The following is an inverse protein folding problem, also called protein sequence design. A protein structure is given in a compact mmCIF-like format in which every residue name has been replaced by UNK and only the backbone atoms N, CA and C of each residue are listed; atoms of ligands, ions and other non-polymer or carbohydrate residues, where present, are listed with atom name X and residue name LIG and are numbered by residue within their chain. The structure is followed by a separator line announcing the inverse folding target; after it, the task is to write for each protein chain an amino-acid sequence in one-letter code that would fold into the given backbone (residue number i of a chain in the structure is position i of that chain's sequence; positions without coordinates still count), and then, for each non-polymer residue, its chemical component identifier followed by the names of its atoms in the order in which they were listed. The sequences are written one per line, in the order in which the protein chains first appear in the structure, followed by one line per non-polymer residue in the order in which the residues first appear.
data_IF_772400885359
#
_entry.id   IF_772400885359
#
_cell.length_a   1.000
_cell.length_b   1.000
_cell.length_c   1.000
_cell.angle_alpha   90.00
_cell.angle_beta   90.00
_cell.angle_gamma   90.00
#
_symmetry.space_group_name_H-M   'P 1'
#
loop_
_entity.id
_entity.type
_entity.pdbx_description
1 polymer ?
#
# COMPACT_ATOMS: atom_id res chain seq x y z
N UNK A 1 51.73 32.13 -18.15
CA UNK A 1 51.08 30.57 -18.48
C UNK A 1 50.62 30.30 -17.53
N UNK A 2 49.49 30.08 -17.03
CA UNK A 2 48.79 29.39 -16.34
C UNK A 2 48.16 28.14 -16.42
N UNK A 3 48.35 27.13 -16.45
CA UNK A 3 47.95 25.55 -16.52
C UNK A 3 46.84 25.28 -15.93
N UNK A 4 45.67 25.16 -16.78
CA UNK A 4 44.49 24.43 -16.48
C UNK A 4 44.41 23.29 -16.12
N UNK A 5 44.26 22.93 -14.49
CA UNK A 5 43.91 21.30 -14.48
C UNK A 5 42.72 20.70 -15.27
N UNK A 6 42.09 20.05 -15.49
CA UNK A 6 41.56 19.35 -15.92
C UNK A 6 40.40 19.12 -14.70
N UNK A 7 39.23 19.04 -14.81
CA UNK A 7 37.85 18.90 -13.55
C UNK A 7 37.79 17.37 -14.11
N UNK A 8 38.04 16.48 -12.98
CA UNK A 8 37.28 15.11 -13.00
C UNK A 8 36.08 15.01 -12.79
N UNK A 9 35.26 14.40 -13.77
CA UNK A 9 33.81 14.32 -13.83
C UNK A 9 34.07 12.99 -12.81
N UNK A 10 33.35 13.30 -11.60
CA UNK A 10 33.29 12.11 -11.01
C UNK A 10 31.85 11.25 -11.63
N UNK A 11 32.59 10.58 -12.33
CA UNK A 11 30.83 9.64 -13.44
C UNK A 11 30.87 8.59 -11.96
N UNK A 12 29.40 8.80 -11.19
CA UNK A 12 28.92 7.82 -10.09
C UNK A 12 28.76 6.46 -10.70
N UNK A 13 29.50 5.49 -10.57
CA UNK A 13 29.43 4.07 -10.71
C UNK A 13 27.73 3.76 -10.11
N UNK A 14 26.82 3.39 -10.92
CA UNK A 14 25.87 3.07 -10.42
C UNK A 14 26.40 1.56 -10.07
N UNK A 15 25.68 1.10 -8.71
CA UNK A 15 26.00 -0.15 -8.33
C UNK A 15 24.98 -1.08 -8.83
N UNK A 16 25.87 -2.39 -8.85
CA UNK A 16 25.30 -4.12 -8.95
C UNK A 16 23.90 -3.83 -8.45
N UNK A 17 23.40 -3.28 -7.36
CA UNK A 17 22.32 -3.10 -6.70
C UNK A 17 21.35 -2.67 -7.00
N UNK A 18 21.48 -1.25 -7.57
CA UNK A 18 21.01 -0.23 -8.28
C UNK A 18 20.32 -0.66 -9.76
N UNK A 19 21.53 -1.53 -10.46
CA UNK A 19 21.10 -2.34 -11.97
C UNK A 19 19.83 -2.85 -11.98
N UNK A 20 20.20 -4.21 -10.57
CA UNK A 20 19.36 -5.40 -10.24
C UNK A 20 17.55 -4.74 -10.02
N UNK A 21 17.44 -3.66 -9.40
CA UNK A 21 15.99 -3.53 -9.01
C UNK A 21 15.55 -2.66 -9.86
N UNK A 22 16.63 -2.14 -10.90
CA UNK A 22 15.78 -1.52 -12.04
C UNK A 22 15.43 -2.14 -13.55
N UNK A 23 16.66 -3.40 -13.44
CA UNK A 23 16.29 -4.43 -14.02
C UNK A 23 14.40 -5.27 -13.23
N UNK A 24 14.33 -5.69 -11.62
CA UNK A 24 13.65 -6.44 -11.35
C UNK A 24 12.01 -5.50 -11.79
N UNK A 25 12.10 -3.37 -12.01
CA UNK A 25 10.64 -2.80 -12.45
C UNK A 25 10.56 -2.60 -13.95
N UNK A 26 11.73 -2.77 -14.16
CA UNK A 26 11.24 -2.80 -15.55
C UNK A 26 10.92 -3.86 -16.07
N UNK A 27 10.95 -5.00 -15.85
CA UNK A 27 10.44 -6.27 -16.03
C UNK A 27 8.84 -6.07 -15.58
N UNK A 28 8.75 -5.53 -14.72
CA UNK A 28 7.55 -5.48 -13.85
C UNK A 28 6.45 -4.27 -14.70
N UNK A 29 6.90 -3.60 -15.32
CA UNK A 29 6.29 -2.93 -16.50
C UNK A 29 5.80 -3.26 -17.19
N UNK A 30 6.84 -4.14 -17.84
CA UNK A 30 6.36 -5.34 -19.40
C UNK A 30 5.68 -6.17 -18.59
N UNK A 31 5.41 -6.96 -17.56
CA UNK A 31 4.28 -7.95 -17.59
C UNK A 31 2.61 -6.91 -17.06
N UNK A 32 2.70 -5.82 -16.22
CA UNK A 32 1.92 -4.60 -16.56
C UNK A 32 1.11 -4.31 -17.95
N UNK A 33 2.32 -4.18 -19.06
CA UNK A 33 1.59 -3.91 -20.19
C UNK A 33 1.04 -4.90 -20.82
N UNK A 34 1.48 -6.34 -20.52
CA UNK A 34 0.90 -7.30 -21.12
C UNK A 34 -0.41 -7.77 -20.98
N UNK A 35 -0.66 -7.49 -19.28
CA UNK A 35 -1.67 -7.86 -18.99
C UNK A 35 -2.68 -6.68 -18.44
N UNK A 36 -2.74 -5.21 -18.98
CA UNK A 36 -3.28 -4.74 -19.67
C UNK A 36 -3.47 -5.01 -21.17
N UNK A 37 -3.09 -6.01 -21.90
CA UNK A 37 -3.11 -5.86 -23.62
C UNK A 37 -3.84 -7.52 -23.58
N UNK A 38 -3.64 -8.37 -22.76
CA UNK A 38 -4.37 -9.93 -22.57
C UNK A 38 -4.60 -10.27 -21.68
N UNK A 39 -4.68 -9.73 -20.12
CA UNK A 39 -4.97 -10.57 -19.07
C UNK A 39 -6.78 -10.39 -18.75
N UNK A 40 -6.79 -11.51 -18.56
CA UNK A 40 -8.68 -11.83 -18.13
C UNK A 40 -8.70 -11.08 -16.67
N UNK A 41 -10.14 -10.06 -16.26
CA UNK A 41 -10.34 -9.13 -15.73
C UNK A 41 -11.21 -10.59 -14.53
N UNK A 42 -11.32 -10.95 -13.25
CA UNK A 42 -11.45 -11.93 -12.73
C UNK A 42 -12.91 -11.42 -12.63
N UNK A 43 -14.17 -12.44 -12.24
CA UNK A 43 -15.53 -11.69 -12.18
C UNK A 43 -15.64 -12.39 -10.42
N UNK A 44 -15.58 -11.16 -9.23
CA UNK A 44 -15.20 -11.39 -8.09
C UNK A 44 -17.20 -11.03 -8.01
N UNK A 45 -17.61 -11.56 -6.97
CA UNK A 45 -18.89 -11.42 -6.37
C UNK A 45 -18.33 -10.18 -5.17
N UNK A 46 -18.97 -9.23 -5.35
CA UNK A 46 -18.76 -7.96 -4.77
C UNK A 46 -19.73 -7.62 -3.58
N UNK A 47 -19.44 -6.79 -2.93
CA UNK A 47 -20.17 -6.69 -1.76
C UNK A 47 -19.60 -4.74 -1.89
N UNK A 48 -20.86 -3.81 -1.10
CA UNK A 48 -20.30 -2.22 -0.98
C UNK A 48 -19.64 -2.35 0.05
N UNK A 49 -18.86 -1.23 0.40
CA UNK A 49 -18.42 -0.90 1.44
C UNK A 49 -19.49 -0.83 2.77
N UNK A 50 -20.70 0.35 2.57
CA UNK A 50 -21.50 0.31 3.49
C UNK A 50 -22.18 -1.10 4.03
N UNK A 51 -21.97 -2.44 3.42
CA UNK A 51 -22.37 -3.36 3.69
C UNK A 51 -21.49 -4.27 4.34
N UNK A 52 -20.29 -3.94 3.99
CA UNK A 52 -19.20 -4.20 5.03
C UNK A 52 -19.31 -3.83 6.18
N UNK A 53 -19.64 -2.21 6.55
CA UNK A 53 -19.72 -1.54 7.82
C UNK A 53 -20.86 -2.05 8.27
N UNK A 54 -21.82 -2.36 7.71
CA UNK A 54 -23.18 -2.92 8.76
C UNK A 54 -23.02 -3.91 9.00
N UNK A 55 -22.43 -5.22 8.60
CA UNK A 55 -21.80 -6.35 8.87
C UNK A 55 -20.97 -6.09 9.89
N UNK A 56 -20.00 -5.38 10.53
CA UNK A 56 -19.06 -5.06 11.43
C UNK A 56 -19.80 -4.56 12.57
N UNK A 57 -20.97 -3.62 12.39
CA UNK A 57 -21.83 -2.91 13.40
C UNK A 57 -22.51 -4.04 13.56
N UNK A 58 -23.04 -4.72 13.46
CA UNK A 58 -24.24 -6.18 13.81
C UNK A 58 -23.06 -6.70 14.20
N UNK A 59 -21.91 -6.70 14.63
CA UNK A 59 -21.04 -7.82 15.99
C UNK A 59 -21.28 -6.65 17.18
N UNK A 60 -21.42 -5.65 16.92
CA UNK A 60 -20.73 -4.82 18.16
C UNK A 60 -19.67 -4.16 18.48
N UNK A 61 -19.50 -4.19 16.82
CA UNK A 61 -17.37 -3.56 16.75
C UNK A 61 -16.76 -2.37 17.09
N UNK A 62 -18.41 -1.35 16.73
CA UNK A 62 -18.17 -0.12 17.68
C UNK A 62 -17.08 0.69 16.38
N UNK A 63 -17.46 0.18 15.12
CA UNK A 63 -17.60 1.03 13.95
C UNK A 63 -17.33 2.07 13.77
N UNK A 64 -19.11 2.80 13.75
CA UNK A 64 -19.38 4.57 13.60
C UNK A 64 -18.29 4.94 14.14
N UNK A 65 -18.20 4.47 15.92
CA UNK A 65 -17.24 4.66 16.95
C UNK A 65 -15.81 5.76 15.68
N UNK A 66 -15.41 4.31 15.48
CA UNK A 66 -13.41 4.55 15.01
C UNK A 66 -13.94 5.43 13.73
N UNK A 67 -14.65 4.72 12.94
CA UNK A 67 -14.94 6.07 11.55
C UNK A 67 -14.88 7.58 11.89
N UNK A 68 -15.90 7.75 13.44
CA UNK A 68 -15.74 9.33 13.65
C UNK A 68 -14.78 9.78 14.17
N UNK A 69 -13.87 9.28 14.68
CA UNK A 69 -12.42 9.71 15.40
C UNK A 69 -12.40 11.20 15.09
N UNK A 70 -11.82 11.66 15.43
CA UNK A 70 -11.24 13.20 15.43
C UNK A 70 -10.10 12.89 14.26
N UNK A 71 -8.90 12.48 15.66
CA UNK A 71 -8.24 11.95 14.49
C UNK A 71 -8.06 11.31 13.09
N UNK A 72 -8.76 10.45 12.70
CA UNK A 72 -9.18 9.94 11.59
C UNK A 72 -9.59 11.25 10.62
N UNK A 73 -10.52 12.18 10.70
CA UNK A 73 -10.95 13.36 10.32
C UNK A 73 -9.74 14.39 10.18
N UNK A 74 -9.08 14.80 10.83
CA UNK A 74 -8.19 15.70 11.02
C UNK A 74 -7.14 14.93 9.92
N UNK A 75 -7.15 13.54 9.46
CA UNK A 75 -5.74 12.96 8.92
C UNK A 75 -6.33 13.06 7.52
N UNK A 76 -7.55 12.78 7.28
CA UNK A 76 -7.57 13.19 5.89
C UNK A 76 -8.11 14.22 5.71
N UNK A 77 -7.98 15.11 6.22
CA UNK A 77 -8.40 16.62 5.65
C UNK A 77 -6.78 17.24 5.41
N UNK A 78 -5.92 16.64 6.63
CA UNK A 78 -4.58 17.24 6.13
C UNK A 78 -3.83 16.81 5.05
N UNK A 79 -4.25 15.23 4.57
CA UNK A 79 -4.19 14.55 3.55
C UNK A 79 -4.63 14.99 2.61
N UNK A 80 -6.06 15.26 1.84
CA UNK A 80 -6.56 16.12 0.75
C UNK A 80 -5.69 17.74 0.64
N UNK A 81 -5.31 17.98 1.58
CA UNK A 81 -4.16 19.56 1.41
C UNK A 81 -3.14 19.16 1.05
N UNK A 82 -2.27 17.93 1.73
CA UNK A 82 -0.66 18.10 0.79
C UNK A 82 -0.91 17.27 -0.28
N UNK A 83 -1.93 16.05 -0.88
CA UNK A 83 -2.02 15.74 -2.10
C UNK A 83 -2.52 16.78 -3.43
N UNK A 84 -3.39 17.82 -2.54
CA UNK A 84 -3.67 19.15 -3.54
C UNK A 84 -2.59 20.24 -4.15
N UNK A 85 -1.55 20.32 -2.94
CA UNK A 85 -0.29 20.68 -2.80
C UNK A 85 0.83 20.54 -4.32
N UNK A 86 0.77 18.63 -3.51
CA UNK A 86 1.83 18.07 -4.71
C UNK A 86 1.24 18.23 -6.25
N UNK A 87 0.05 18.19 -6.13
CA UNK A 87 -0.21 17.77 -7.75
C UNK A 87 0.21 18.99 -8.17
N UNK A 88 0.04 20.77 -7.76
CA UNK A 88 0.06 21.59 -8.23
C UNK A 88 1.02 22.23 -8.29
N UNK A 89 1.72 21.46 -7.50
CA UNK A 89 3.56 21.52 -8.14
C UNK A 89 4.06 20.87 -8.97
N UNK A 90 3.44 19.77 -9.47
CA UNK A 90 3.84 18.64 -10.06
C UNK A 90 2.88 18.13 -11.24
N UNK A 91 2.13 18.95 -11.81
CA UNK A 91 0.77 18.15 -12.64
C UNK A 91 1.14 17.68 -13.76
N UNK A 92 2.33 17.34 -13.59
CA UNK A 92 2.57 16.15 -15.02
C UNK A 92 3.19 14.85 -14.31
N UNK A 93 3.08 15.21 -12.72
CA UNK A 93 3.72 14.07 -12.57
C UNK A 93 2.80 12.55 -11.99
N UNK A 94 3.65 11.51 -11.75
CA UNK A 94 2.28 10.36 -11.72
C UNK A 94 1.36 10.74 -10.80
N UNK A 95 -0.10 10.45 -11.23
CA UNK A 95 -1.00 10.84 -10.61
C UNK A 95 -1.46 9.34 -10.04
N UNK A 96 -1.09 9.07 -8.71
CA UNK A 96 -1.58 7.51 -8.10
C UNK A 96 -2.82 8.13 -7.38
N UNK A 97 -4.03 7.74 -7.81
CA UNK A 97 -5.44 7.81 -7.05
C UNK A 97 -5.35 7.83 -5.68
N UNK A 98 -5.27 8.47 -4.67
CA UNK A 98 -5.49 7.82 -3.09
C UNK A 98 -7.47 7.93 -3.42
N UNK A 99 -7.60 6.61 -2.75
CA UNK A 99 -9.20 6.45 -2.14
C UNK A 99 -9.26 6.50 -1.04
N UNK A 100 -10.13 6.93 -0.53
CA UNK A 100 -10.46 7.02 0.83
C UNK A 100 -10.84 5.96 1.30
N UNK A 101 -12.05 5.32 0.69
CA UNK A 101 -12.12 3.82 1.19
C UNK A 101 -11.31 3.08 1.47
N UNK A 102 -10.38 2.79 0.40
CA UNK A 102 -9.24 1.69 0.83
C UNK A 102 -8.70 2.31 2.25
N UNK A 103 -8.42 3.63 2.16
CA UNK A 103 -7.64 4.05 3.44
C UNK A 103 -8.38 3.97 4.93
N UNK A 104 -9.87 4.36 4.81
CA UNK A 104 -10.03 3.52 6.04
C UNK A 104 -10.77 2.85 6.51
N UNK A 105 -10.75 1.63 5.36
CA UNK A 105 -10.20 0.53 5.61
C UNK A 105 -9.27 -0.40 6.46
N UNK A 106 -7.89 0.29 5.66
CA UNK A 106 -6.85 0.08 6.71
C UNK A 106 -6.86 0.64 8.04
N UNK A 107 -7.30 1.85 7.80
CA UNK A 107 -7.37 2.48 9.83
C UNK A 107 -8.10 1.27 10.52
N UNK A 108 -9.60 1.31 10.18
CA UNK A 108 -10.90 0.53 10.39
C UNK A 108 -9.86 -0.98 11.08
N UNK A 109 -9.48 -2.01 10.27
CA UNK A 109 -9.13 -2.97 10.43
C UNK A 109 -7.86 -2.74 11.50
N UNK A 110 -6.66 -1.99 11.32
CA UNK A 110 -5.68 -2.10 12.62
C UNK A 110 -6.46 -1.39 13.53
N UNK A 111 -7.65 -0.27 13.40
CA UNK A 111 -8.30 0.07 15.21
C UNK A 111 -8.34 -1.26 15.43
N UNK A 112 -9.52 -2.55 14.74
CA UNK A 112 -9.99 -3.22 15.55
C UNK A 112 -8.84 -4.43 15.78
N UNK A 113 -8.14 -4.94 14.54
CA UNK A 113 -7.46 -5.73 15.03
C UNK A 113 -6.26 -5.60 16.75
N UNK A 114 -6.01 -4.22 16.08
CA UNK A 114 -4.86 -3.72 17.07
C UNK A 114 -3.15 -4.79 17.24
N UNK A 115 -2.81 -4.23 15.84
CA UNK A 115 -1.92 -5.39 15.07
C UNK A 115 -0.38 -4.47 16.39
N UNK A 116 0.69 -6.09 16.08
CA UNK A 116 1.88 -5.49 16.62
C UNK A 116 2.53 -4.90 15.47
N UNK A 117 2.18 -5.70 14.60
CA UNK A 117 3.46 -5.52 12.99
C UNK A 117 2.02 -5.56 12.01
N UNK A 118 2.47 -4.47 11.24
CA UNK A 118 2.00 -4.15 9.95
C UNK A 118 3.08 -4.22 8.81
N UNK A 119 2.22 -5.40 7.87
CA UNK A 119 3.43 -4.93 6.88
C UNK A 119 3.39 -4.60 5.45
N UNK A 120 3.50 -3.48 4.65
CA UNK A 120 2.97 -2.89 3.90
C UNK A 120 3.72 -2.86 2.14
N UNK A 121 2.94 -3.44 1.42
CA UNK A 121 4.27 -2.95 -0.17
C UNK A 121 3.36 -2.19 -0.89
N UNK A 122 4.38 -0.95 -1.27
CA UNK A 122 4.00 0.58 -1.97
C UNK A 122 3.67 1.45 -1.16
N UNK A 123 4.16 2.84 -1.29
CA UNK A 123 3.86 3.35 -0.79
C UNK A 123 3.55 4.94 -1.17
N UNK A 124 3.87 4.96 -2.43
CA UNK A 124 3.59 6.23 -3.39
C UNK A 124 3.78 7.50 -2.18
N UNK A 125 2.36 8.12 -2.15
CA UNK A 125 2.92 9.60 -1.25
C UNK A 125 2.38 9.12 -0.32
N UNK A 126 2.15 7.98 0.31
CA UNK A 126 2.16 7.19 1.85
C UNK A 126 0.55 7.52 2.45
N UNK A 127 -0.33 7.46 1.62
CA UNK A 127 -1.72 7.65 2.13
C UNK A 127 -2.18 6.41 2.85
N UNK A 128 -1.85 5.20 2.51
CA UNK A 128 -2.31 4.10 3.13
C UNK A 128 -1.24 3.94 4.64
N UNK A 129 -0.34 4.32 4.39
CA UNK A 129 0.74 4.48 5.27
C UNK A 129 0.46 5.05 6.29
N UNK A 130 -0.20 5.94 6.26
CA UNK A 130 -0.57 7.82 7.55
C UNK A 130 -1.74 6.87 7.91
N UNK A 131 -2.86 6.41 7.23
CA UNK A 131 -3.79 6.08 8.39
C UNK A 131 -3.80 4.52 8.69
N UNK A 132 -2.58 3.98 8.39
CA UNK A 132 -2.09 2.71 9.07
C UNK A 132 -1.62 3.03 10.57
N UNK A 133 -0.52 3.95 10.32
CA UNK A 133 0.31 4.77 11.48
C UNK A 133 -1.23 5.52 12.71
N UNK A 134 -1.82 6.80 12.04
CA UNK A 134 -2.42 7.10 12.74
C UNK A 134 -3.68 5.98 13.99
N UNK A 135 -3.63 4.77 12.74
CA UNK A 135 -4.36 3.62 13.26
C UNK A 135 -3.54 2.69 14.91
N UNK A 136 -2.55 2.61 14.57
CA UNK A 136 -0.96 2.24 15.68
C UNK A 136 -1.03 2.99 16.49
N UNK A 137 -1.26 4.82 16.42
CA UNK A 137 -0.88 5.80 17.12
C UNK A 137 -1.97 5.50 18.20
N UNK A 138 -3.38 5.83 18.03
CA UNK A 138 -4.84 5.50 18.31
C UNK A 138 -4.95 4.42 19.34
N UNK A 139 -4.50 3.32 19.05
CA UNK A 139 -4.16 2.12 19.49
C UNK A 139 -2.82 1.81 20.54
N UNK A 140 -2.04 2.68 20.37
CA UNK A 140 -0.68 3.24 22.02
C UNK A 140 0.01 1.86 21.37
N UNK A 141 0.30 1.10 20.33
CA UNK A 141 0.61 0.28 20.00
C UNK A 141 0.98 0.08 18.37
N UNK A 142 1.74 -0.96 17.72
CA UNK A 142 2.49 -1.31 16.77
C UNK A 142 3.41 -0.95 16.37
N UNK A 143 3.99 -1.18 15.19
CA UNK A 143 4.84 -0.73 13.93
C UNK A 143 4.32 -0.94 12.45
N UNK A 144 4.59 0.04 11.75
CA UNK A 144 4.49 -0.03 10.19
C UNK A 144 6.27 -0.78 9.27
N UNK A 145 6.26 -1.52 8.74
CA UNK A 145 7.21 -1.85 7.45
C UNK A 145 6.92 -1.90 6.51
N UNK A 146 6.89 -0.72 5.69
CA UNK A 146 6.79 -0.34 4.39
C UNK A 146 8.14 -0.91 3.47
N UNK A 147 8.06 -1.26 2.07
CA UNK A 147 8.43 -1.77 1.18
C UNK A 147 8.12 -1.09 -0.40
N UNK A 148 8.88 -0.13 -0.30
CA UNK A 148 8.76 0.31 -1.65
C UNK A 148 10.06 0.76 -2.36
N UNK A 149 10.02 0.60 -3.65
CA UNK A 149 11.54 0.70 -4.40
C UNK A 149 11.48 2.79 -4.46
N UNK A 150 12.79 3.14 -4.62
CA UNK A 150 13.12 4.61 -4.80
C UNK A 150 12.40 5.00 -6.22
N UNK A 151 11.57 6.05 -6.12
CA UNK A 151 11.30 6.43 -7.47
C UNK A 151 12.54 6.98 -8.26
N UNK A 152 12.21 6.15 -9.27
CA UNK A 152 12.74 6.48 -10.41
C UNK A 152 13.22 7.53 -11.12
N UNK A 153 12.35 8.62 -10.98
CA UNK A 153 12.65 9.94 -11.28
C UNK A 153 12.80 10.90 -10.45
N UNK A 154 13.70 11.42 -10.18
CA UNK A 154 14.51 12.73 -9.00
C UNK A 154 13.30 13.26 -8.65
N UNK A 155 12.13 13.95 -9.28
CA UNK A 155 11.32 15.05 -8.78
C UNK A 155 10.26 14.20 -8.55
N UNK A 156 10.39 12.81 -8.02
CA UNK A 156 9.33 12.15 -6.88
C UNK A 156 9.86 11.59 -5.69
N UNK A 157 10.75 12.11 -5.56
CA UNK A 157 11.77 11.87 -4.47
C UNK A 157 11.47 12.41 -3.44
N UNK A 158 10.98 14.03 -3.63
CA UNK A 158 10.17 15.10 -2.52
C UNK A 158 8.53 14.50 -2.28
N UNK A 159 8.18 14.01 -3.39
CA UNK A 159 6.32 13.48 -2.90
C UNK A 159 6.28 12.04 -2.37
N UNK A 160 7.66 11.15 -1.97
CA UNK A 160 7.39 10.19 -1.74
C UNK A 160 7.12 9.92 0.14
N UNK A 161 5.61 9.31 0.25
CA UNK A 161 5.77 9.53 1.95
C UNK A 161 5.44 10.63 2.64
N UNK A 162 5.17 11.16 1.63
CA UNK A 162 4.94 13.05 1.56
C UNK A 162 3.37 13.16 2.60
N UNK A 163 2.49 12.10 2.99
CA UNK A 163 1.33 12.05 3.73
C UNK A 163 1.10 11.90 4.89
N UNK A 164 2.81 10.99 5.23
CA UNK A 164 2.79 10.69 6.64
C UNK A 164 3.32 11.84 7.31
N UNK A 165 2.50 11.89 8.26
CA UNK A 165 2.88 13.02 9.64
C UNK A 165 4.16 12.43 10.04
N UNK A 166 4.82 13.51 10.45
CA UNK A 166 6.09 13.49 11.33
C UNK A 166 6.17 12.91 12.23
N UNK A 167 5.12 13.05 13.09
CA UNK A 167 5.02 12.76 14.31
C UNK A 167 4.37 10.70 14.82
N UNK A 168 4.19 10.30 13.30
CA UNK A 168 4.07 8.96 12.95
C UNK A 168 5.16 8.37 12.83
N UNK A 169 6.15 9.07 12.59
CA UNK A 169 7.45 8.23 11.80
C UNK A 169 7.68 7.41 12.64
N UNK A 170 8.06 7.48 13.48
CA UNK A 170 8.56 6.93 15.15
C UNK A 170 7.99 5.23 15.35
N UNK A 171 7.00 5.23 14.65
CA UNK A 171 6.31 3.77 14.23
C UNK A 171 6.82 3.38 12.78
N UNK A 172 7.21 4.00 11.82
CA UNK A 172 7.21 3.51 10.57
C UNK A 172 8.59 3.55 10.52
N UNK A 173 8.89 2.05 9.70
CA UNK A 173 10.11 1.93 9.24
C UNK A 173 10.48 1.65 7.54
N UNK A 174 11.18 2.17 6.87
CA UNK A 174 10.83 1.80 5.59
C UNK A 174 12.26 1.35 5.02
N UNK A 175 11.77 0.46 4.07
CA UNK A 175 12.55 -0.71 3.71
C UNK A 175 12.66 -0.42 2.04
N UNK A 176 13.68 -0.14 1.52
CA UNK A 176 14.06 0.76 0.22
C UNK A 176 14.44 -0.37 -1.00
N UNK A 177 13.60 -0.60 -1.38
CA UNK A 177 13.47 -1.63 -2.75
C UNK A 177 12.51 -2.84 -3.29
N UNK A 178 12.56 -3.48 -4.37
CA UNK A 178 11.26 -3.89 -4.54
C UNK A 178 11.25 -5.38 -3.36
N UNK A 179 9.56 -4.93 -3.25
CA UNK A 179 8.84 -6.75 -2.68
C UNK A 179 9.85 -7.78 -3.04
N UNK A 180 9.99 -7.93 -3.99
CA UNK A 180 10.81 -9.27 -4.63
C UNK A 180 11.92 -9.24 -3.81
N UNK A 181 12.54 -8.53 -3.41
CA UNK A 181 13.85 -8.61 -2.76
C UNK A 181 13.82 -8.71 -1.32
N UNK A 182 13.28 -7.54 -0.95
CA UNK A 182 13.33 -6.99 0.67
C UNK A 182 12.14 -7.89 1.58
N UNK A 183 10.82 -8.55 0.93
CA UNK A 183 9.57 -8.82 1.76
C UNK A 183 10.43 -9.99 2.15
N UNK A 184 11.04 -11.27 1.34
CA UNK A 184 11.57 -12.59 2.10
C UNK A 184 12.17 -12.55 3.12
N UNK A 185 13.28 -11.55 3.52
CA UNK A 185 14.21 -11.51 4.54
C UNK A 185 13.61 -10.82 5.79
N UNK A 186 12.70 -9.60 5.23
CA UNK A 186 12.03 -8.80 6.48
C UNK A 186 11.19 -10.06 7.07
N UNK A 187 10.14 -10.58 6.48
CA UNK A 187 9.14 -11.80 7.03
C UNK A 187 9.82 -12.73 7.67
N UNK A 188 11.23 -13.04 7.76
CA UNK A 188 12.14 -13.82 8.02
C UNK A 188 12.06 -13.70 9.32
N UNK A 189 12.63 -12.23 9.48
CA UNK A 189 13.06 -10.98 10.50
C UNK A 189 12.21 -10.94 11.65
N UNK A 190 11.29 -10.58 11.16
CA UNK A 190 9.49 -10.36 12.02
C UNK A 190 9.29 -11.69 12.42
N UNK A 191 8.97 -13.08 11.81
CA UNK A 191 8.75 -13.98 11.82
C UNK A 191 7.29 -14.25 11.91
N UNK A 192 6.46 -13.21 12.49
CA UNK A 192 4.62 -13.17 12.36
C UNK A 192 4.36 -11.68 12.14
N UNK A 193 3.34 -11.86 11.37
CA UNK A 193 2.68 -10.55 11.05
C UNK A 193 1.14 -10.52 11.50
N UNK A 194 0.65 -9.36 11.81
CA UNK A 194 -0.65 -9.11 12.38
C UNK A 194 -1.27 -8.56 10.99
N UNK A 195 -1.24 -7.98 9.82
CA UNK A 195 -1.65 -6.91 8.91
C UNK A 195 -0.78 -6.66 7.95
N UNK A 196 -1.28 -7.58 6.69
CA UNK A 196 -0.51 -7.05 5.43
C UNK A 196 -1.15 -6.02 4.47
N UNK A 197 -0.65 -4.91 3.76
CA UNK A 197 -1.34 -4.59 2.67
C UNK A 197 -0.33 -4.66 1.49
N UNK A 198 -0.76 -4.98 0.26
CA UNK A 198 -0.66 -5.07 -0.80
C UNK A 198 -1.32 -3.67 -1.29
N UNK A 199 -0.25 -2.68 -1.67
CA UNK A 199 -0.48 -1.67 -3.02
C UNK A 199 0.85 -1.24 -3.61
N UNK A 200 1.31 -2.51 -4.02
CA UNK A 200 2.69 -2.24 -5.11
C UNK A 200 2.28 -2.56 -6.91
N UNK A 201 2.61 -3.31 -7.13
CA UNK A 201 3.03 -3.78 -8.83
C UNK A 201 1.82 -4.75 -8.71
N UNK A 202 0.42 -4.17 -9.25
CA UNK A 202 -0.42 -5.21 -9.69
C UNK A 202 -1.00 -5.88 -10.77
N UNK A 203 0.59 -6.43 -10.96
CA UNK A 203 0.75 -8.00 -11.85
C UNK A 203 0.19 -9.08 -11.05
N UNK A 204 -0.21 -10.01 -11.89
CA UNK A 204 -0.63 -11.25 -11.54
C UNK A 204 0.59 -11.74 -10.69
N UNK A 205 2.16 -11.93 -11.39
CA UNK A 205 3.06 -12.65 -10.68
C UNK A 205 3.41 -11.75 -9.65
N UNK A 206 3.34 -10.64 -9.56
CA UNK A 206 3.85 -9.86 -8.16
C UNK A 206 3.29 -10.21 -7.04
N UNK A 207 1.86 -9.96 -7.23
CA UNK A 207 0.73 -10.23 -6.42
C UNK A 207 0.72 -11.28 -5.89
N UNK A 208 0.56 -12.46 -6.74
CA UNK A 208 0.37 -13.50 -6.19
C UNK A 208 2.34 -14.23 -5.28
N UNK A 209 3.01 -13.83 -6.08
CA UNK A 209 4.12 -14.19 -5.26
C UNK A 209 4.34 -13.15 -3.65
N UNK A 210 4.17 -12.13 -3.94
CA UNK A 210 3.96 -11.13 -2.23
C UNK A 210 2.53 -12.12 -1.26
N UNK A 211 1.68 -12.45 -1.59
CA UNK A 211 1.04 -13.56 -1.21
C UNK A 211 1.36 -14.86 -0.89
N UNK A 212 1.95 -15.80 -1.41
CA UNK A 212 2.31 -16.76 -0.89
C UNK A 212 3.91 -16.38 0.01
N UNK A 213 4.91 -15.39 -0.16
CA UNK A 213 5.55 -15.21 1.12
C UNK A 213 4.67 -14.70 2.37
N UNK A 214 3.70 -13.89 2.34
CA UNK A 214 3.30 -13.06 3.25
C UNK A 214 2.39 -14.36 4.31
N UNK A 215 1.81 -15.39 3.47
CA UNK A 215 0.83 -16.29 3.72
C UNK A 215 1.44 -16.86 4.95
N UNK A 216 2.05 -17.45 4.89
CA UNK A 216 2.66 -18.41 5.94
C UNK A 216 2.89 -17.54 7.49
N UNK A 217 3.94 -16.60 7.27
CA UNK A 217 3.69 -15.57 8.61
C UNK A 217 2.47 -14.82 9.10
N UNK A 218 1.58 -14.67 7.83
CA UNK A 218 0.61 -14.15 8.70
C UNK A 218 -0.36 -15.14 9.67
N UNK A 219 -0.83 -14.34 10.72
CA UNK A 219 -1.31 -15.11 12.23
C UNK A 219 -2.73 -15.27 12.10
N UNK A 220 -2.97 -16.82 12.35
CA UNK A 220 -4.74 -16.70 12.99
C UNK A 220 -5.10 -15.81 13.22
N UNK A 221 -6.44 -15.10 12.35
CA UNK A 221 -7.03 -13.81 13.00
C UNK A 221 -6.19 -13.01 12.63
N UNK A 222 -5.04 -13.31 11.25
CA UNK A 222 -5.01 -11.77 11.04
C UNK A 222 -5.14 -11.47 9.37
N UNK A 223 -4.73 -10.15 9.06
CA UNK A 223 -5.69 -9.50 7.86
C UNK A 223 -4.66 -9.45 6.82
N UNK A 224 -5.09 -9.93 5.73
CA UNK A 224 -4.41 -9.43 4.23
C UNK A 224 -5.35 -8.33 3.57
N UNK A 225 -5.34 -7.06 3.27
CA UNK A 225 -5.83 -6.34 2.71
C UNK A 225 -4.86 -6.18 1.35
N UNK A 226 -6.04 -6.09 -0.05
CA UNK A 226 -4.99 -6.10 -1.41
C UNK A 226 -5.64 -4.81 -2.23
N UNK A 227 -4.91 -4.08 -2.82
CA UNK A 227 -5.74 -3.30 -3.43
C UNK A 227 -5.78 -3.81 -5.25
N UNK A 228 -7.00 -2.97 -5.57
CA UNK A 228 -6.60 -3.50 -7.29
C UNK A 228 -7.06 -4.78 -8.03
N UNK A 229 -7.51 -5.79 -7.08
CA UNK A 229 -7.86 -7.33 -7.39
C UNK A 229 -8.48 -7.50 -8.48
N UNK A 230 -9.18 -6.89 -9.04
CA UNK A 230 -9.98 -7.27 -10.27
C UNK A 230 -8.82 -6.80 -11.59
N UNK A 231 -7.62 -6.65 -11.34
CA UNK A 231 -6.73 -6.50 -12.30
C UNK A 231 -5.93 -8.05 -12.73
N UNK A 232 -6.55 -8.80 -11.99
CA UNK A 232 -5.89 -10.35 -12.10
C UNK A 232 -5.85 -11.45 -11.10
N UNK A 233 -6.39 -12.61 -11.34
CA UNK A 233 -6.81 -13.45 -10.94
C UNK A 233 -6.07 -14.01 -9.33
N UNK A 234 -4.71 -13.01 -9.30
CA UNK A 234 -4.34 -13.90 -8.11
C UNK A 234 -4.42 -13.47 -6.74
N UNK A 235 -5.79 -12.71 -6.60
CA UNK A 235 -6.38 -12.57 -5.39
C UNK A 235 -7.14 -14.07 -4.96
N UNK A 236 -7.84 -14.37 -6.00
CA UNK A 236 -8.87 -15.25 -6.48
C UNK A 236 -8.50 -16.71 -5.86
N UNK A 237 -6.84 -16.94 -6.02
CA UNK A 237 -6.15 -17.79 -5.23
C UNK A 237 -5.91 -17.98 -3.61
N UNK A 238 -6.31 -17.34 -3.35
CA UNK A 238 -6.27 -17.07 -1.56
C UNK A 238 -7.43 -17.54 -1.24
N UNK A 239 -8.34 -18.06 -2.10
CA UNK A 239 -10.00 -18.65 -1.32
C UNK A 239 -9.52 -20.67 -1.56
N UNK A 240 -8.70 -20.54 -1.92
CA UNK A 240 -8.17 -22.19 -1.49
C UNK A 240 -7.13 -22.53 -0.57
N UNK A 241 -7.21 -21.29 0.54
CA UNK A 241 -6.45 -21.39 1.45
C UNK A 241 -7.32 -21.40 2.73
N UNK A 242 -6.73 -22.05 3.87
CA UNK A 242 -7.35 -22.07 5.24
C UNK A 242 -7.79 -20.41 5.48
N UNK A 243 -8.79 -20.11 6.04
CA UNK A 243 -8.95 -18.71 5.98
C UNK A 243 -10.64 -19.02 6.64
N UNK A 244 -10.85 -17.86 7.44
CA UNK A 244 -12.05 -17.72 8.18
C UNK A 244 -12.91 -16.37 6.80
N UNK A 245 -12.68 -15.33 6.45
CA UNK A 245 -13.06 -14.88 5.58
C UNK A 245 -12.32 -14.12 4.44
N UNK A 246 -13.07 -14.02 2.84
CA UNK A 246 -12.69 -13.56 2.08
C UNK A 246 -13.69 -12.74 1.63
N UNK A 247 -13.56 -11.67 1.10
CA UNK A 247 -14.42 -9.97 0.39
C UNK A 247 -13.84 -9.72 -0.44
N UNK A 248 -14.27 -9.40 -1.61
CA UNK A 248 -14.24 -8.34 -2.36
C UNK A 248 -14.89 -7.07 -2.07
N UNK A 249 -14.60 -5.69 -1.77
CA UNK A 249 -15.16 -4.71 -1.87
C UNK A 249 -14.89 -4.14 -2.95
N UNK A 250 -16.33 -3.58 -3.41
CA UNK A 250 -16.43 -2.67 -4.82
C UNK A 250 -16.97 -1.34 -4.34
N UNK A 251 -17.13 -0.11 -4.88
CA UNK A 251 -17.74 0.81 -4.23
C UNK A 251 -17.40 1.82 -5.48
N UNK A 252 -17.89 1.86 -6.00
CA UNK A 252 -18.57 3.09 -7.15
C UNK A 252 -18.81 4.40 -7.17
N UNK A 253 -18.84 4.51 -5.66
CA UNK A 253 -19.45 6.24 -5.05
C UNK A 253 -18.19 6.47 -4.03
N UNK A 254 -17.26 6.19 -4.80
CA UNK A 254 -15.59 6.10 -3.95
C UNK A 254 -15.11 7.55 -3.81
N UNK A 255 -15.14 8.14 -2.77
CA UNK A 255 -14.97 9.88 -3.07
C UNK A 255 -13.43 9.87 -2.96
N UNK A 256 -12.61 10.29 -4.04
CA UNK A 256 -11.37 10.26 -3.89
C UNK A 256 -10.70 11.39 -2.79
N UNK A 257 -9.51 10.97 -2.16
CA UNK A 257 -8.50 11.96 -1.14
C UNK A 257 -8.48 13.52 -2.10
N UNK A 258 -7.97 12.75 -3.53
CA UNK A 258 -7.57 13.58 -4.86
C UNK A 258 -7.83 12.86 -6.22
N UNK A 259 -7.91 14.09 -7.05
CA UNK A 259 -7.86 13.25 -8.34
C UNK A 259 -9.60 13.27 -8.60
N UNK A 260 -9.88 12.50 -9.84
CA UNK A 260 -11.16 12.34 -10.60
C UNK A 260 -11.53 10.72 -9.53
N UNK A 261 -12.87 10.75 -9.47
CA UNK A 261 -14.21 9.78 -8.44
C UNK A 261 -13.99 8.42 -9.71
N UNK A 262 -13.24 7.36 -9.22
CA UNK A 262 -13.07 6.41 -10.34
C UNK A 262 -13.75 5.09 -9.25
N UNK A 263 -14.05 3.94 -9.34
CA UNK A 263 -14.54 2.87 -8.91
C UNK A 263 -13.09 2.26 -7.99
N UNK A 264 -13.27 1.85 -7.08
CA UNK A 264 -12.53 1.32 -6.03
C UNK A 264 -12.89 0.06 -6.05
N UNK A 265 -11.74 -1.38 -5.97
CA UNK A 265 -11.66 -2.21 -6.19
C UNK A 265 -10.66 -2.88 -4.79
N UNK A 266 -10.72 -3.68 -3.67
CA UNK A 266 -9.84 -3.87 -3.13
C UNK A 266 -10.77 -5.32 -2.67
N UNK A 267 -9.44 -6.33 -2.02
CA UNK A 267 -9.69 -7.53 -1.10
C UNK A 267 -9.34 -7.71 0.00
N UNK A 268 -10.24 -8.22 1.22
CA UNK A 268 -9.85 -8.51 2.18
C UNK A 268 -10.12 -10.10 2.67
N UNK A 269 -9.13 -10.72 3.34
CA UNK A 269 -8.99 -11.54 4.02
C UNK A 269 -8.66 -11.97 5.17
N UNK A 270 -9.10 -12.88 6.09
CA UNK A 270 -8.84 -12.86 7.30
C UNK A 270 -8.18 -14.64 7.47
N UNK A 271 -7.15 -14.87 8.18
CA UNK A 271 -6.92 -16.34 8.18
C UNK A 271 -6.97 -16.52 9.15
#
# INVERSE_FOLDING_TARGET
MSSMKPMGGSGRRVSARTLREFGDLAFGYVDLGREALFGASPDYDTVSWESVLRDLESRGDGVAEILDELALRDLEEATRQILRYVHQENPRGAQWPADSILARCCYLLCRLVRPAIVVETGVAYGVSSAFVLQALEENGRGVLHSVDPPPLRRGYARSWGVAVPEELKARWTLHRGTSKRILPGLLEKLGTVDVFLHDSLHTHRNMRREFEAVWPCLRTGGVLIADDVERNRAFGGLRELNQSLWRVVRDREARPLHGNAAPVTFGVVVK
#
